data_IF_040376686672
#
_entry.id   IF_040376686672
#
_cell.length_a   1.000
_cell.length_b   1.000
_cell.length_c   1.000
_cell.angle_alpha   90.00
_cell.angle_beta   90.00
_cell.angle_gamma   90.00
#
_symmetry.space_group_name_H-M   'P 1'
#
loop_
_entity.id
_entity.type
_entity.pdbx_description
1 polymer ?
#
# COMPACT_ATOMS: atom_id res chain seq x y z
N UNK A 1 -4.16 8.84 2.84
CA UNK A 1 -4.00 8.71 4.43
C UNK A 1 -2.37 8.90 3.77
N UNK A 2 -1.38 9.62 4.80
CA UNK A 2 0.05 9.98 4.46
C UNK A 2 0.75 9.05 6.05
N UNK A 3 1.77 9.10 5.55
CA UNK A 3 2.64 9.00 6.99
C UNK A 3 3.58 10.05 7.07
N UNK A 4 3.58 11.00 8.34
CA UNK A 4 4.70 11.87 8.50
C UNK A 4 5.78 11.75 9.81
N UNK A 5 6.63 11.20 9.61
CA UNK A 5 7.82 11.30 8.64
C UNK A 5 6.98 10.33 7.76
N UNK A 6 7.65 10.36 6.38
CA UNK A 6 7.21 9.20 4.98
C UNK A 6 8.20 8.16 5.79
N UNK A 7 7.62 6.70 5.39
CA UNK A 7 8.37 5.26 5.92
C UNK A 7 8.62 4.96 4.58
N UNK A 8 9.78 4.15 4.26
CA UNK A 8 10.25 3.56 3.03
C UNK A 8 9.55 2.24 3.29
N UNK A 9 8.46 2.06 2.26
CA UNK A 9 7.43 0.72 2.08
C UNK A 9 7.26 0.69 0.63
N UNK A 10 6.91 -0.43 -0.01
CA UNK A 10 6.74 -0.71 -1.29
C UNK A 10 5.49 -0.05 -1.53
N UNK A 11 4.04 -0.34 -0.62
CA UNK A 11 3.23 0.66 -0.65
C UNK A 11 2.95 1.94 -0.30
N UNK A 12 3.98 3.02 0.01
CA UNK A 12 4.30 4.35 0.18
C UNK A 12 5.16 5.30 -1.16
N UNK A 13 4.19 6.03 -1.15
CA UNK A 13 4.98 7.08 -2.15
C UNK A 13 6.02 7.92 -1.30
N UNK A 14 7.71 8.53 -1.97
CA UNK A 14 8.50 9.05 -1.36
C UNK A 14 7.98 10.23 -0.72
N UNK A 15 6.36 11.05 -0.34
CA UNK A 15 6.20 11.99 0.02
C UNK A 15 5.29 11.54 1.31
N UNK A 16 5.23 9.80 0.99
CA UNK A 16 4.52 9.15 2.71
C UNK A 16 2.96 9.35 2.27
N UNK A 17 2.02 9.05 1.17
CA UNK A 17 1.35 8.72 0.90
C UNK A 17 1.05 7.27 0.82
N UNK A 18 -0.14 6.68 0.96
CA UNK A 18 -0.69 5.28 1.04
C UNK A 18 -1.19 4.86 -0.12
N UNK A 19 -0.64 3.80 -0.83
CA UNK A 19 -1.55 3.30 -1.26
C UNK A 19 -1.84 1.82 -1.44
N UNK A 20 -3.13 1.92 -1.42
CA UNK A 20 -3.73 0.89 -0.94
C UNK A 20 -5.38 0.82 -1.59
N UNK A 21 -5.93 -0.42 -2.24
CA UNK A 21 -6.91 -0.49 -2.77
C UNK A 21 -8.56 0.13 -1.91
N UNK A 22 -8.51 -0.15 -0.82
CA UNK A 22 -9.11 0.58 -0.12
C UNK A 22 -9.29 1.79 0.12
N UNK A 23 -8.39 2.91 -0.57
CA UNK A 23 -8.25 4.06 -0.39
C UNK A 23 -8.73 4.92 -2.08
N UNK A 24 -8.48 3.90 -3.12
CA UNK A 24 -8.88 4.38 -4.58
C UNK A 24 -10.53 4.72 -4.53
N UNK A 25 -10.55 5.22 -5.15
CA UNK A 25 -11.69 5.62 -5.88
C UNK A 25 -12.63 4.85 -5.94
N UNK A 26 -14.36 4.42 -5.81
CA UNK A 26 -15.18 3.71 -6.34
C UNK A 26 -15.27 3.80 -7.48
N UNK A 27 -15.83 2.42 -7.94
CA UNK A 27 -15.93 2.12 -9.37
C UNK A 27 -14.87 1.11 -10.04
N UNK A 28 -15.02 0.80 -11.26
CA UNK A 28 -14.23 -0.24 -11.93
C UNK A 28 -12.60 0.03 -12.08
N UNK A 29 -11.87 -0.64 -11.72
CA UNK A 29 -10.11 -0.16 -12.10
C UNK A 29 -9.59 -0.26 -13.64
N UNK A 30 -9.11 1.01 -13.52
CA UNK A 30 -9.14 1.54 -15.62
C UNK A 30 -7.68 -0.08 -15.57
N UNK A 31 -7.06 -0.42 -14.75
CA UNK A 31 -6.25 -1.46 -14.70
C UNK A 31 -6.81 -2.62 -14.92
N UNK A 32 -7.50 -3.01 -14.21
CA UNK A 32 -8.66 -4.18 -13.58
C UNK A 32 -7.27 -4.74 -13.12
N UNK A 33 -6.92 -4.55 -12.12
CA UNK A 33 -6.07 -5.27 -10.74
C UNK A 33 -6.88 -5.40 -9.71
N UNK A 34 -7.69 -4.64 -9.39
CA UNK A 34 -8.54 -4.36 -8.32
C UNK A 34 -10.18 -4.89 -9.06
N UNK A 35 -10.72 -5.62 -7.81
CA UNK A 35 -12.22 -5.65 -8.22
C UNK A 35 -13.01 -4.36 -7.23
N UNK A 36 -13.97 -3.90 -7.97
CA UNK A 36 -14.84 -2.73 -7.72
C UNK A 36 -15.17 -3.10 -5.65
N UNK A 37 -15.32 -4.44 -5.11
CA UNK A 37 -15.54 -4.37 -3.89
C UNK A 37 -14.39 -4.34 -2.73
N UNK A 38 -13.16 -4.00 -3.56
CA UNK A 38 -11.49 -3.86 -2.52
C UNK A 38 -11.47 -2.32 -2.65
N UNK A 39 -12.39 -1.97 -3.17
CA UNK A 39 -11.90 -0.19 -3.31
C UNK A 39 -12.64 0.29 -2.43
N UNK A 40 -12.93 1.70 -2.23
CA UNK A 40 -13.59 2.87 -1.51
C UNK A 40 -14.87 2.67 -1.71
N UNK A 41 -15.50 2.57 -0.56
CA UNK A 41 -17.27 2.36 -0.51
C UNK A 41 -17.77 2.78 0.79
N UNK A 42 -19.10 3.61 0.97
CA UNK A 42 -19.36 4.21 2.05
C UNK A 42 -19.97 2.87 3.40
N UNK A 43 -19.16 1.65 2.74
CA UNK A 43 -19.73 0.81 4.03
C UNK A 43 -18.13 0.27 4.59
N UNK A 44 -17.36 1.66 3.84
CA UNK A 44 -15.97 0.87 4.48
C UNK A 44 -15.71 1.98 6.32
N UNK A 45 -15.30 1.54 6.72
CA UNK A 45 -15.13 2.42 7.96
C UNK A 45 -13.07 2.46 8.38
N UNK A 46 -12.98 3.91 8.56
CA UNK A 46 -11.77 4.39 9.35
C UNK A 46 -11.09 3.11 10.08
N UNK A 47 -11.67 2.26 11.02
CA UNK A 47 -10.98 0.89 11.23
C UNK A 47 -10.95 0.12 10.15
N UNK A 48 -11.91 -0.78 9.39
CA UNK A 48 -10.92 -1.45 7.97
C UNK A 48 -9.93 -0.69 7.37
N UNK A 49 -10.10 0.90 7.14
CA UNK A 49 -8.82 1.51 6.94
C UNK A 49 -7.19 1.25 7.52
N UNK A 50 -7.54 1.15 8.76
CA UNK A 50 -6.36 1.02 9.68
C UNK A 50 -6.01 -0.46 10.14
N UNK A 51 -7.03 -1.63 9.88
CA UNK A 51 -6.42 -3.25 9.67
C UNK A 51 -6.33 -3.39 8.17
N UNK A 52 -6.02 -2.69 7.29
CA UNK A 52 -6.07 -2.91 5.88
C UNK A 52 -4.56 -1.90 5.88
N UNK A 53 -3.78 -1.41 6.56
CA UNK A 53 -2.61 -0.60 6.51
C UNK A 53 -1.59 -1.73 7.44
N UNK A 54 -2.37 -1.95 8.80
CA UNK A 54 -1.00 -3.04 9.40
C UNK A 54 -1.10 -4.07 8.43
N UNK A 55 -2.34 -4.81 7.74
CA UNK A 55 -1.64 -5.60 7.04
C UNK A 55 -0.73 -5.72 5.98
N UNK A 56 -0.94 -4.64 5.21
CA UNK A 56 -0.08 -3.68 4.38
C UNK A 56 1.42 -3.55 5.05
N UNK A 57 1.69 -3.08 6.25
CA UNK A 57 2.74 -3.05 6.44
C UNK A 57 3.23 -4.48 7.25
N UNK A 58 2.83 -5.73 7.27
CA UNK A 58 2.86 -7.27 7.31
C UNK A 58 3.39 -8.12 6.53
N UNK A 59 2.33 -7.45 5.20
CA UNK A 59 2.98 -8.31 3.85
C UNK A 59 2.65 -6.86 2.87
N UNK A 60 3.57 -6.47 2.67
CA UNK A 60 3.86 -5.61 1.61
C UNK A 60 3.30 -6.24 0.21
N UNK A 61 2.59 -5.68 -0.78
CA UNK A 61 1.88 -5.41 -2.18
C UNK A 61 2.69 -5.37 -3.13
N UNK A 62 3.94 -5.79 -3.50
CA UNK A 62 4.90 -5.89 -4.63
C UNK A 62 4.36 -5.42 -6.12
N UNK A 63 2.80 -6.01 -6.42
CA UNK A 63 2.47 -6.17 -7.31
C UNK A 63 1.96 -4.77 -8.54
N UNK A 64 1.50 -3.80 -7.27
CA UNK A 64 0.86 -2.66 -7.31
C UNK A 64 1.60 -1.92 -6.59
N UNK A 65 3.25 -2.30 -6.27
CA UNK A 65 3.87 -1.23 -5.46
C UNK A 65 4.05 0.38 -6.18
N UNK A 66 4.10 1.35 -5.08
CA UNK A 66 3.96 2.76 -5.32
C UNK A 66 5.57 3.13 -4.56
N UNK A 67 6.20 2.20 -4.65
CA UNK A 67 7.95 2.69 -4.39
C UNK A 67 8.59 1.96 -5.39
N UNK A 68 9.39 1.95 -6.13
CA UNK A 68 9.92 1.02 -7.17
C UNK A 68 11.15 -0.01 -6.11
N UNK A 69 11.63 1.22 -5.51
CA UNK A 69 13.05 0.85 -5.31
C UNK A 69 12.70 0.28 -3.72
N UNK A 70 11.41 0.53 -2.72
CA UNK A 70 11.15 -0.70 -1.86
C UNK A 70 11.08 -1.64 -2.26
N UNK A 71 10.02 -2.30 -3.56
CA UNK A 71 10.23 -3.15 -4.33
C UNK A 71 10.52 -4.12 -4.57
N UNK A 72 11.72 -3.67 -5.57
CA UNK A 72 12.90 -4.38 -6.14
C UNK A 72 13.57 -4.82 -4.30
N UNK A 73 13.88 -4.03 -3.41
CA UNK A 73 14.43 -4.13 -2.45
C UNK A 73 13.89 -5.33 -1.48
N UNK A 74 13.02 -5.38 -1.42
CA UNK A 74 11.72 -6.21 -0.76
C UNK A 74 12.02 -7.61 -1.79
N UNK A 75 11.92 -7.66 -2.54
CA UNK A 75 11.84 -8.63 -3.57
C UNK A 75 13.51 -9.48 -3.41
N UNK A 76 14.25 -9.03 -4.19
CA UNK A 76 15.89 -9.19 -4.24
C UNK A 76 16.49 -9.17 -3.18
N UNK A 77 15.94 -8.03 -2.41
CA UNK A 77 17.23 -8.67 -0.83
C UNK A 77 16.82 -8.09 0.14
N UNK A 78 15.94 -8.89 0.89
CA UNK A 78 15.08 -8.87 1.85
C UNK A 78 15.70 -8.51 3.29
N UNK A 79 16.93 -9.04 3.56
CA UNK A 79 17.93 -8.67 4.56
C UNK A 79 18.29 -7.45 3.90
N UNK A 80 18.30 -6.82 3.27
CA UNK A 80 18.91 -5.33 3.13
C UNK A 80 17.87 -4.56 3.24
N UNK A 81 16.24 -4.87 2.73
CA UNK A 81 15.14 -4.00 3.45
C UNK A 81 15.03 -4.34 4.66
N UNK A 82 14.95 -5.07 5.28
CA UNK A 82 14.85 -5.11 6.53
C UNK A 82 15.70 -4.81 8.06
N UNK A 83 16.94 -4.23 7.00
CA UNK A 83 18.00 -3.03 7.83
C UNK A 83 17.62 -1.61 7.72
N UNK A 84 16.96 -1.40 7.03
CA UNK A 84 16.26 0.11 6.71
C UNK A 84 14.98 0.07 7.22
N UNK A 85 14.29 -0.70 7.75
CA UNK A 85 12.99 -0.38 8.74
C UNK A 85 13.48 -0.73 10.25
#
# INVERSE_FOLDING_TARGET
>A
MRFEPPIFHPNVYADGLVCISILHAPGDDPNMYESSSERWSPVQSIEKILLSVLSMLAEPNVESGANIDACKMYRDNREGYEKII
#
